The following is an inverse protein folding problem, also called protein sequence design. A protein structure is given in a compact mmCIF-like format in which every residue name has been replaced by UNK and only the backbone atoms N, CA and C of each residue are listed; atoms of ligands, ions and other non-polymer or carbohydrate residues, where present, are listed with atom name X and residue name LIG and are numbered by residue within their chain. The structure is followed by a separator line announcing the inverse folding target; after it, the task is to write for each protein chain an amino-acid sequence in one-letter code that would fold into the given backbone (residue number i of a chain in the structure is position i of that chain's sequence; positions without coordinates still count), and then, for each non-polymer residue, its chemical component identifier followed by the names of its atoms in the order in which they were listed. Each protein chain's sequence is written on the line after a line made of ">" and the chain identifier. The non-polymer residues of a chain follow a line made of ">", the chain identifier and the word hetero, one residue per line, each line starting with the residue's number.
data_IF_755700598511
#
_entry.id   IF_755700598511
#
_cell.length_a   1.000
_cell.length_b   1.000
_cell.length_c   1.000
_cell.angle_alpha   90.00
_cell.angle_beta   90.00
_cell.angle_gamma   90.00
#
_symmetry.space_group_name_H-M   'P 1'
#
loop_
_entity.id
_entity.type
_entity.pdbx_description
1 polymer ?
#
# COMPACT_ATOMS: atom_id res chain seq x y z
N UNK A 1 -31.21 -3.93 -31.06
CA UNK A 1 -30.02 -3.96 -32.24
C UNK A 1 -29.32 -5.41 -31.40
N UNK A 2 -29.20 -6.28 -32.42
CA UNK A 2 -28.04 -7.29 -31.97
C UNK A 2 -26.96 -7.23 -32.76
N UNK A 3 -25.91 -7.34 -31.94
CA UNK A 3 -24.96 -7.54 -32.49
C UNK A 3 -24.43 -8.67 -33.05
N UNK A 4 -23.58 -9.02 -34.46
CA UNK A 4 -23.37 -10.40 -34.34
C UNK A 4 -22.31 -11.01 -33.85
N UNK A 5 -22.15 -12.07 -33.20
CA UNK A 5 -21.25 -12.89 -32.73
C UNK A 5 -19.97 -12.92 -33.72
N UNK A 6 -18.49 -12.88 -33.51
CA UNK A 6 -17.27 -12.72 -33.48
C UNK A 6 -16.75 -14.17 -34.26
N UNK A 7 -16.76 -14.10 -35.45
CA UNK A 7 -16.54 -15.46 -35.89
C UNK A 7 -14.93 -15.64 -35.65
N UNK A 8 -14.17 -15.25 -35.32
CA UNK A 8 -12.76 -15.60 -35.22
C UNK A 8 -12.42 -15.27 -33.61
N UNK A 9 -11.96 -15.57 -32.83
CA UNK A 9 -11.58 -16.21 -31.28
C UNK A 9 -10.45 -14.49 -31.56
N UNK A 10 -10.24 -13.53 -30.89
CA UNK A 10 -9.62 -12.16 -31.09
C UNK A 10 -7.93 -12.59 -30.60
N UNK A 11 -7.16 -12.54 -31.92
CA UNK A 11 -5.68 -12.91 -31.81
C UNK A 11 -4.84 -11.68 -31.01
N UNK A 12 -5.20 -12.53 -29.66
CA UNK A 12 -4.40 -11.35 -28.23
C UNK A 12 -2.94 -11.99 -28.59
N UNK A 13 -2.02 -11.13 -29.18
CA UNK A 13 -0.76 -11.11 -28.80
C UNK A 13 0.19 -11.18 -27.57
N UNK A 14 0.78 -12.38 -27.26
CA UNK A 14 0.89 -12.30 -25.67
C UNK A 14 2.06 -11.35 -25.15
N UNK A 15 1.34 -10.53 -23.85
CA UNK A 15 2.26 -9.69 -23.81
C UNK A 15 3.78 -9.75 -23.24
N UNK A 16 4.65 -9.15 -23.35
CA UNK A 16 5.95 -9.08 -23.70
C UNK A 16 5.87 -9.73 -22.17
N UNK A 17 6.71 -10.71 -21.80
CA UNK A 17 7.25 -11.50 -20.57
C UNK A 17 8.55 -10.85 -19.62
N UNK A 18 9.71 -10.19 -20.40
CA UNK A 18 10.71 -9.70 -20.05
C UNK A 18 10.46 -8.45 -20.13
N UNK A 19 9.50 -7.67 -18.72
CA UNK A 19 9.73 -6.48 -18.21
C UNK A 19 11.00 -6.79 -17.11
N UNK A 20 11.79 -5.64 -17.17
CA UNK A 20 13.16 -5.73 -16.38
C UNK A 20 12.56 -5.23 -14.88
N UNK A 21 11.50 -6.15 -14.18
CA UNK A 21 11.00 -6.02 -12.87
C UNK A 21 12.42 -7.41 -12.16
N UNK A 22 12.57 -6.43 -11.29
CA UNK A 22 13.11 -7.29 -10.48
C UNK A 22 12.05 -7.97 -9.05
N UNK A 23 12.46 -9.51 -9.50
CA UNK A 23 11.62 -10.54 -8.52
C UNK A 23 11.75 -11.30 -7.48
N UNK A 24 13.51 -10.89 -6.90
CA UNK A 24 14.18 -10.96 -5.82
C UNK A 24 13.41 -10.17 -4.25
N UNK A 25 13.21 -10.82 -3.74
CA UNK A 25 12.91 -10.05 -2.03
C UNK A 25 13.14 -8.84 -2.14
N UNK A 26 12.73 -8.00 -1.20
CA UNK A 26 13.08 -6.19 -0.96
C UNK A 26 14.35 -6.28 -0.42
N UNK A 27 15.45 -5.46 -1.04
CA UNK A 27 16.65 -4.66 -0.06
C UNK A 27 16.84 -3.72 0.84
N UNK A 28 17.58 -4.00 1.60
CA UNK A 28 17.84 -3.01 2.86
C UNK A 28 17.95 -1.35 2.03
N UNK A 29 18.33 -1.08 0.84
CA UNK A 29 18.25 -0.03 0.10
C UNK A 29 17.69 0.57 -0.84
N UNK A 30 16.58 -0.21 -0.97
CA UNK A 30 15.32 0.15 -1.74
C UNK A 30 14.04 0.17 -0.49
N UNK A 31 14.24 -0.36 0.86
CA UNK A 31 13.46 0.04 2.02
C UNK A 31 14.16 1.38 2.40
N UNK A 32 15.82 1.60 2.76
CA UNK A 32 15.90 2.70 3.20
C UNK A 32 15.73 4.34 2.55
N UNK A 33 15.48 4.07 0.94
CA UNK A 33 14.82 4.87 0.07
C UNK A 33 13.17 5.16 0.28
N UNK A 34 12.59 4.15 0.65
CA UNK A 34 11.28 4.13 0.94
C UNK A 34 10.84 4.79 1.95
N UNK A 35 11.78 4.68 3.30
CA UNK A 35 11.58 5.50 4.18
C UNK A 35 12.13 6.86 3.96
N UNK A 36 12.90 7.31 3.40
CA UNK A 36 13.16 8.67 3.04
C UNK A 36 12.03 9.30 2.28
N UNK A 37 11.50 8.65 1.27
CA UNK A 37 10.56 9.15 0.47
C UNK A 37 9.41 9.41 1.19
N UNK A 38 8.94 8.68 2.33
CA UNK A 38 7.58 8.92 2.57
C UNK A 38 7.19 10.40 3.72
N UNK A 39 5.98 10.84 3.04
CA UNK A 39 6.03 12.04 3.34
C UNK A 39 5.44 12.21 5.52
N UNK A 40 6.27 13.41 5.84
CA UNK A 40 6.13 13.36 7.45
C UNK A 40 4.96 14.19 8.18
N UNK A 41 4.47 14.46 9.00
CA UNK A 41 3.06 14.67 9.57
C UNK A 41 1.96 14.29 8.73
N UNK A 42 2.03 12.47 8.24
CA UNK A 42 1.15 11.32 8.50
C UNK A 42 0.35 11.56 9.56
N UNK A 43 -0.99 11.26 9.75
CA UNK A 43 -1.48 10.38 10.90
C UNK A 43 -1.04 9.16 11.00
N UNK A 44 -0.73 8.49 12.52
CA UNK A 44 -0.68 7.23 12.88
C UNK A 44 -1.15 6.15 12.37
N UNK A 45 -0.75 5.23 11.88
CA UNK A 45 -2.15 3.69 12.23
C UNK A 45 -2.37 3.71 13.48
N UNK A 46 -3.66 2.62 13.09
CA UNK A 46 -3.92 1.82 14.97
C UNK A 46 -2.51 1.76 15.84
N UNK A 47 -1.29 1.30 15.19
CA UNK A 47 -0.18 1.13 15.53
C UNK A 47 -0.01 2.51 16.85
N UNK A 48 -0.03 3.43 16.38
CA UNK A 48 0.14 4.66 16.74
C UNK A 48 1.76 4.84 16.63
N UNK A 49 2.37 4.12 15.59
CA UNK A 49 3.76 4.66 15.47
C UNK A 49 3.81 5.77 14.33
N UNK A 50 4.43 6.83 14.77
CA UNK A 50 4.24 7.91 13.41
C UNK A 50 5.43 7.75 12.24
N UNK A 51 5.48 8.46 11.48
CA UNK A 51 6.38 8.89 10.19
C UNK A 51 7.67 8.85 11.11
N UNK A 52 7.67 9.70 11.44
CA UNK A 52 8.78 10.52 12.38
C UNK A 52 9.82 9.23 12.64
N UNK A 53 9.58 8.29 13.42
CA UNK A 53 9.51 7.58 14.22
C UNK A 53 10.33 6.61 13.52
N UNK A 54 9.74 6.39 11.94
CA UNK A 54 10.41 5.26 11.10
C UNK A 54 11.92 5.68 10.35
N UNK A 55 11.85 7.35 10.19
CA UNK A 55 13.01 8.35 10.15
C UNK A 55 13.88 8.54 11.09
N UNK A 56 13.91 8.45 12.48
CA UNK A 56 14.33 8.93 13.29
C UNK A 56 15.97 8.16 13.32
N UNK A 57 15.67 6.79 12.77
CA UNK A 57 17.24 5.54 12.55
C UNK A 57 16.50 4.97 11.61
N UNK A 58 16.91 5.39 10.41
CA UNK A 58 16.48 5.40 8.84
C UNK A 58 17.45 3.46 8.54
N UNK A 59 18.76 3.53 9.52
CA UNK A 59 19.62 2.11 9.09
C UNK A 59 18.76 1.13 10.04
N UNK A 60 18.24 1.66 10.68
CA UNK A 60 18.30 0.81 12.15
C UNK A 60 16.67 0.29 11.71
N UNK A 61 15.83 0.78 11.40
CA UNK A 61 14.34 0.82 10.81
C UNK A 61 14.48 0.25 9.45
N UNK A 62 15.33 0.32 8.61
CA UNK A 62 15.38 -1.03 7.65
C UNK A 62 15.56 -1.87 7.69
N UNK A 63 16.79 -2.06 8.58
CA UNK A 63 17.20 -3.78 9.20
C UNK A 63 16.22 -4.06 9.72
N UNK A 64 15.60 -3.86 10.51
CA UNK A 64 14.19 -4.33 11.26
C UNK A 64 13.07 -4.91 10.24
N UNK A 65 12.55 -3.84 9.04
CA UNK A 65 11.46 -3.72 8.26
C UNK A 65 12.16 -5.28 7.01
N UNK A 66 13.40 -5.31 6.93
CA UNK A 66 14.03 -6.15 5.76
C UNK A 66 13.83 -7.56 6.35
N UNK A 67 13.93 -7.67 7.99
CA UNK A 67 13.74 -8.98 8.45
C UNK A 67 11.99 -9.24 8.29
N UNK A 68 11.54 -8.68 8.11
CA UNK A 68 9.87 -8.89 8.34
C UNK A 68 9.72 -8.91 7.22
N UNK A 69 9.93 -8.08 5.72
CA UNK A 69 9.82 -8.31 4.87
C UNK A 69 10.42 -9.52 3.69
N UNK A 70 11.46 -10.00 4.52
CA UNK A 70 11.74 -11.29 3.81
C UNK A 70 10.87 -12.55 4.32
N UNK A 71 10.73 -12.40 6.03
CA UNK A 71 9.56 -13.26 6.10
C UNK A 71 8.21 -13.66 5.73
N UNK A 72 7.91 -12.37 4.91
CA UNK A 72 6.50 -12.03 4.27
C UNK A 72 7.38 -13.18 3.04
N UNK A 73 8.01 -12.62 2.10
CA UNK A 73 8.08 -13.11 0.73
C UNK A 73 8.48 -14.43 1.09
N UNK A 74 9.15 -15.19 2.13
CA UNK A 74 9.56 -16.37 2.17
C UNK A 74 7.95 -17.15 2.40
N UNK A 75 7.72 -16.87 3.44
CA UNK A 75 5.90 -17.52 3.68
C UNK A 75 4.86 -17.04 2.89
N UNK A 76 4.45 -16.17 2.18
CA UNK A 76 3.67 -15.39 1.08
C UNK A 76 2.96 -14.92 1.96
N UNK A 77 3.06 -14.73 3.14
CA UNK A 77 1.62 -14.63 4.29
C UNK A 77 1.88 -12.90 5.05
N UNK A 78 1.07 -12.33 4.85
CA UNK A 78 0.99 -10.69 4.93
C UNK A 78 0.13 -10.68 6.38
N UNK A 79 0.45 -9.98 7.46
CA UNK A 79 -0.12 -9.70 8.70
C UNK A 79 -1.34 -9.05 8.67
N UNK A 80 -1.91 -10.31 9.50
CA UNK A 80 -3.18 -10.14 9.59
C UNK A 80 -4.02 -8.02 9.75
N UNK A 81 -2.87 -7.69 10.85
CA UNK A 81 -2.96 -6.00 11.13
C UNK A 81 -3.02 -4.87 9.72
N UNK A 82 -1.77 -5.62 8.75
CA UNK A 82 -2.09 -4.92 7.61
C UNK A 82 -3.60 -5.27 6.48
N UNK A 83 -3.77 -5.90 7.06
CA UNK A 83 -5.43 -6.64 6.03
C UNK A 83 -6.94 -5.66 6.97
N UNK A 84 -6.27 -4.49 7.84
CA UNK A 84 -7.09 -4.05 8.46
C UNK A 84 -7.29 -2.84 8.62
N UNK A 85 -8.08 -1.70 8.56
CA UNK A 85 -8.07 0.08 8.76
C UNK A 85 -8.70 0.55 9.59
N UNK A 86 -8.54 1.75 10.17
CA UNK A 86 -9.70 2.34 10.96
C UNK A 86 -10.16 3.58 10.01
N UNK A 87 -11.74 3.17 9.86
CA UNK A 87 -12.56 3.74 9.42
C UNK A 87 -12.83 5.44 9.93
N UNK A 88 -12.38 6.24 9.66
CA UNK A 88 -12.52 7.43 10.85
C UNK A 88 -13.25 8.86 9.30
N UNK A 89 -14.31 9.26 9.91
CA UNK A 89 -15.43 10.10 9.53
C UNK A 89 -14.97 11.49 9.83
N UNK A 90 -14.40 12.25 8.14
CA UNK A 90 -13.79 13.80 8.92
C UNK A 90 -15.48 14.37 8.78
N UNK A 91 -15.67 15.17 8.92
CA UNK A 91 -16.55 16.48 8.98
C UNK A 91 -16.33 17.76 8.02
N UNK A 92 -17.12 17.95 6.55
CA UNK A 92 -16.88 18.70 5.62
C UNK A 92 -17.64 19.71 6.55
N UNK A 93 -18.06 21.22 5.12
CA UNK A 93 -18.77 22.21 5.75
C UNK A 93 -20.17 22.06 5.61
N UNK A 94 -21.20 22.38 6.06
CA UNK A 94 -22.24 22.06 6.17
C UNK A 94 -22.82 21.54 7.35
N UNK A 95 -24.44 21.00 7.42
CA UNK A 95 -25.23 20.59 8.12
C UNK A 95 -24.49 19.11 8.42
N UNK A 96 -24.15 18.80 9.59
CA UNK A 96 -23.45 17.51 10.45
C UNK A 96 -24.78 16.73 10.78
N UNK A 97 -26.07 17.02 10.50
CA UNK A 97 -27.15 15.55 10.35
C UNK A 97 -27.02 14.73 9.46
N UNK A 98 -26.29 15.52 8.38
CA UNK A 98 -26.25 14.33 6.81
C UNK A 98 -25.10 14.20 6.57
N UNK A 99 -25.42 12.51 6.22
CA UNK A 99 -24.32 11.64 6.02
C UNK A 99 -23.15 12.03 4.67
N UNK A 100 -23.23 13.09 3.45
CA UNK A 100 -22.85 13.46 2.88
C UNK A 100 -22.10 15.00 2.75
N UNK A 101 -22.21 15.00 4.26
CA UNK A 101 -21.71 15.89 4.38
C UNK A 101 -20.22 15.77 5.37
N UNK A 102 -19.90 14.05 5.44
CA UNK A 102 -18.89 13.88 5.91
C UNK A 102 -17.82 13.14 4.65
N UNK A 103 -16.60 12.86 5.01
CA UNK A 103 -15.43 12.05 4.10
C UNK A 103 -15.27 11.11 5.49
N UNK A 104 -15.51 9.94 4.33
CA UNK A 104 -14.63 8.80 4.85
C UNK A 104 -12.97 8.48 4.70
N UNK A 105 -12.26 8.47 5.27
CA UNK A 105 -10.51 8.31 5.55
C UNK A 105 -10.42 6.99 6.14
N UNK A 106 -9.37 6.46 5.68
CA UNK A 106 -8.90 4.81 6.61
C UNK A 106 -7.73 5.31 6.59
N UNK A 107 -7.19 4.98 7.89
CA UNK A 107 -6.05 5.02 8.47
C UNK A 107 -5.44 3.46 8.45
N UNK A 108 -4.20 3.06 7.80
CA UNK A 108 -3.76 1.84 7.33
C UNK A 108 -2.97 2.11 8.76
#
# INVERSE_FOLDING_TARGET
>A
MNRPALLNPPNIEAAPTDLPINVGPPTIEEISMAIRQIKSGKAAGPDNIPVEALKADVAATARILHILFNKIWDEEQVPKDWKEGLLIKIPKKGDLSKCDNYRGITLL
#
